data_IF_892829866366
#
_entry.id   IF_892829866366
#
_cell.length_a   1.000
_cell.length_b   1.000
_cell.length_c   1.000
_cell.angle_alpha   90.00
_cell.angle_beta   90.00
_cell.angle_gamma   90.00
#
_symmetry.space_group_name_H-M   'P 1'
#
loop_
_entity.id
_entity.type
_entity.pdbx_description
1 polymer ?
#
# COMPACT_ATOMS: atom_id res chain seq x y z
N UNK A 1 6.31 13.93 16.27
CA UNK A 1 5.36 14.71 15.62
C UNK A 1 3.97 13.73 15.59
N UNK A 2 2.78 14.64 16.12
CA UNK A 2 1.90 14.05 16.42
C UNK A 2 0.70 14.57 15.41
N UNK A 3 0.25 13.80 14.80
CA UNK A 3 -0.54 13.88 13.31
C UNK A 3 -2.41 14.45 14.07
N UNK A 4 -2.61 15.50 13.54
CA UNK A 4 -3.54 16.10 14.04
C UNK A 4 -4.83 15.20 13.39
N UNK A 5 -5.70 15.11 13.86
CA UNK A 5 -7.04 13.66 13.48
C UNK A 5 -7.72 14.67 12.28
N UNK A 6 -7.70 15.71 12.43
CA UNK A 6 -8.61 16.64 11.53
C UNK A 6 -7.72 16.34 9.74
N UNK A 7 -6.63 16.11 9.58
CA UNK A 7 -5.63 15.80 8.66
C UNK A 7 -5.58 14.58 8.31
N UNK A 8 -6.26 13.78 8.88
CA UNK A 8 -6.48 12.15 8.77
C UNK A 8 -7.27 11.48 7.57
N UNK A 9 -6.96 10.75 6.71
CA UNK A 9 -7.99 10.29 6.03
C UNK A 9 -7.96 8.81 5.96
N UNK A 10 -9.08 8.17 5.41
CA UNK A 10 -9.08 6.74 5.48
C UNK A 10 -8.59 6.29 4.54
N UNK A 11 -8.00 4.56 4.51
CA UNK A 11 -7.72 4.04 3.64
C UNK A 11 -7.49 2.51 3.93
N UNK A 12 -7.53 1.85 3.53
CA UNK A 12 -7.22 0.58 3.75
C UNK A 12 -5.86 -0.33 3.23
N UNK A 13 -5.47 -1.31 4.09
CA UNK A 13 -4.38 -2.05 3.60
C UNK A 13 -4.52 -3.47 3.71
N UNK A 14 -3.65 -3.97 2.56
CA UNK A 14 -3.64 -5.51 2.79
C UNK A 14 -2.33 -6.39 2.63
N UNK A 15 -1.53 -6.66 3.90
CA UNK A 15 -0.29 -7.74 3.74
C UNK A 15 -0.47 -8.29 2.96
N UNK A 16 1.17 -8.72 2.75
CA UNK A 16 1.33 -10.04 1.96
C UNK A 16 1.22 -10.79 2.65
N UNK A 17 0.52 -12.55 2.34
CA UNK A 17 0.23 -13.14 3.14
C UNK A 17 1.10 -14.50 2.58
N UNK A 18 0.81 -14.99 1.54
CA UNK A 18 1.97 -16.13 0.52
C UNK A 18 1.61 -16.01 -1.04
N UNK A 19 2.36 -16.91 -1.69
CA UNK A 19 2.18 -17.38 -2.84
C UNK A 19 1.49 -18.65 -3.35
N UNK A 20 0.19 -19.04 -4.02
CA UNK A 20 -0.38 -19.91 -4.31
C UNK A 20 -0.20 -19.93 -5.69
N UNK A 21 0.23 -21.18 -6.23
CA UNK A 21 0.19 -22.22 -6.97
C UNK A 21 -1.00 -22.16 -8.60
N UNK A 22 -1.45 -21.11 -9.64
CA UNK A 22 -2.52 -21.78 -9.86
C UNK A 22 -2.23 -23.18 -10.97
N UNK A 23 -3.86 -23.20 -10.49
CA UNK A 23 -4.09 -25.01 -11.10
C UNK A 23 -4.56 -24.85 -12.06
N UNK A 24 -4.70 -25.53 -12.68
CA UNK A 24 -5.56 -25.92 -14.48
C UNK A 24 -6.90 -26.90 -14.32
N UNK A 25 -7.78 -26.99 -14.56
CA UNK A 25 -9.21 -27.23 -14.56
C UNK A 25 -8.81 -29.10 -13.99
N UNK A 26 -7.85 -29.83 -14.16
CA UNK A 26 -7.20 -31.26 -13.89
C UNK A 26 -6.50 -31.30 -12.63
N UNK A 27 -6.40 -29.73 -12.03
CA UNK A 27 -5.85 -29.59 -10.66
C UNK A 27 -4.12 -29.61 -10.70
N UNK A 28 -3.66 -29.76 -11.79
CA UNK A 28 -2.25 -29.83 -11.77
C UNK A 28 -1.48 -27.94 -12.18
N UNK A 29 -0.57 -27.99 -11.40
CA UNK A 29 -0.19 -26.90 -11.47
C UNK A 29 0.71 -26.46 -13.09
N UNK A 30 0.15 -24.98 -13.13
CA UNK A 30 0.42 -24.51 -14.73
C UNK A 30 1.70 -23.62 -14.59
N UNK A 31 2.39 -23.47 -13.60
CA UNK A 31 4.04 -22.57 -13.41
C UNK A 31 3.92 -21.48 -13.27
N UNK A 32 2.15 -20.90 -13.28
CA UNK A 32 1.93 -19.83 -12.61
C UNK A 32 1.30 -19.69 -11.20
N UNK A 33 2.13 -18.13 -10.36
CA UNK A 33 1.30 -18.53 -9.00
C UNK A 33 0.61 -17.02 -9.33
N UNK A 34 -0.28 -17.01 -8.02
CA UNK A 34 -0.97 -15.63 -7.47
C UNK A 34 -0.44 -15.35 -6.07
N UNK A 35 -0.42 -14.03 -5.77
CA UNK A 35 -0.28 -13.69 -4.53
C UNK A 35 -1.69 -13.31 -3.67
N UNK A 36 -1.61 -13.95 -2.75
CA UNK A 36 -2.23 -13.97 -1.85
C UNK A 36 -2.46 -12.90 -0.54
N UNK A 37 -3.11 -12.28 -0.38
CA UNK A 37 -3.33 -11.01 0.46
C UNK A 37 -4.14 -10.94 1.85
N UNK A 38 -3.53 -10.70 2.90
CA UNK A 38 -4.55 -10.56 4.36
C UNK A 38 -5.37 -9.92 3.91
N UNK A 39 -6.28 -10.26 4.87
CA UNK A 39 -8.04 -9.07 5.15
C UNK A 39 -7.54 -7.38 5.26
N UNK A 40 -8.15 -6.87 4.46
CA UNK A 40 -8.18 -5.31 4.29
C UNK A 40 -8.35 -5.25 5.57
N UNK A 41 -7.61 -4.18 5.90
CA UNK A 41 -7.50 -3.31 7.50
C UNK A 41 -7.75 -1.80 7.58
N UNK A 42 -8.73 -1.28 7.69
CA UNK A 42 -9.30 0.19 7.98
C UNK A 42 -7.87 0.94 9.01
N UNK A 43 -7.04 1.99 8.22
CA UNK A 43 -6.38 3.17 8.86
C UNK A 43 -7.01 4.46 8.60
N UNK A 44 -6.37 5.33 9.69
CA UNK A 44 -6.54 6.80 9.31
C UNK A 44 -5.21 7.47 9.47
N UNK A 45 -4.67 7.67 8.53
CA UNK A 45 -3.45 8.89 8.82
C UNK A 45 -3.13 9.73 8.10
N UNK A 46 -2.36 10.63 7.68
CA UNK A 46 -2.11 11.85 6.59
C UNK A 46 -1.99 11.06 5.79
N UNK A 47 -2.80 11.41 4.76
CA UNK A 47 -2.49 11.26 3.11
C UNK A 47 -2.16 12.04 1.86
N UNK A 48 -1.02 12.97 1.56
CA UNK A 48 -0.89 14.01 0.72
C UNK A 48 -0.66 13.63 -0.78
N UNK A 49 -0.56 14.96 -1.39
CA UNK A 49 0.09 14.47 -2.69
C UNK A 49 1.86 14.47 -2.98
N UNK A 50 2.24 13.84 -3.25
CA UNK A 50 3.68 14.37 -3.22
C UNK A 50 4.36 15.46 -4.01
N UNK A 51 4.22 16.63 -3.71
CA UNK A 51 4.78 17.78 -3.90
C UNK A 51 5.30 18.37 -3.11
N UNK A 52 6.03 19.05 -3.44
CA UNK A 52 7.48 19.49 -2.06
C UNK A 52 8.40 19.49 -2.41
N UNK A 53 9.71 20.11 -1.98
CA UNK A 53 11.01 20.01 -1.67
C UNK A 53 11.02 18.83 -0.43
N UNK A 54 10.59 18.92 0.23
CA UNK A 54 10.61 18.20 1.53
C UNK A 54 10.29 16.50 1.67
N UNK A 55 9.31 16.42 0.64
CA UNK A 55 9.45 14.98 0.60
C UNK A 55 9.99 14.63 -0.74
N UNK A 56 10.68 15.18 -1.67
CA UNK A 56 11.10 14.29 -2.53
C UNK A 56 12.94 14.19 -1.71
N UNK A 57 13.06 15.14 -0.88
CA UNK A 57 13.87 15.23 0.03
C UNK A 57 14.39 13.69 0.97
N UNK A 58 12.77 13.44 1.43
CA UNK A 58 13.02 12.40 2.43
C UNK A 58 13.35 10.81 1.82
N UNK A 59 12.81 10.41 0.56
CA UNK A 59 12.85 9.15 -0.18
C UNK A 59 13.77 9.23 -1.20
N UNK A 60 14.49 10.62 -1.39
CA UNK A 60 15.14 10.98 -2.87
C UNK A 60 15.16 10.67 -3.80
N UNK A 61 15.59 11.59 -5.12
CA UNK A 61 15.21 12.43 -5.96
C UNK A 61 14.64 11.62 -7.23
N UNK A 62 15.78 10.05 -6.94
CA UNK A 62 15.09 8.49 -8.01
C UNK A 62 13.98 8.31 -7.86
N UNK A 63 13.06 8.20 -6.99
CA UNK A 63 11.83 7.47 -6.81
C UNK A 63 11.04 8.60 -7.23
N UNK A 64 9.84 7.65 -8.44
CA UNK A 64 8.73 8.33 -8.53
C UNK A 64 7.60 8.07 -7.83
N UNK A 65 6.85 8.72 -6.80
CA UNK A 65 5.79 8.29 -6.58
C UNK A 65 4.55 9.18 -6.19
N UNK A 66 3.16 8.98 -6.13
CA UNK A 66 2.26 9.57 -6.33
C UNK A 66 1.40 10.69 -5.16
N UNK A 67 1.60 9.73 -4.21
CA UNK A 67 1.12 10.00 -2.76
C UNK A 67 2.12 9.94 -1.57
N UNK A 68 1.86 10.42 -0.55
CA UNK A 68 2.35 9.80 0.88
C UNK A 68 1.99 9.75 1.86
N UNK A 69 2.07 8.29 2.71
CA UNK A 69 1.23 8.19 3.82
C UNK A 69 1.90 8.62 4.71
N UNK A 70 1.62 9.58 6.09
CA UNK A 70 2.65 9.47 6.95
C UNK A 70 1.70 8.87 8.59
N UNK A 71 2.28 8.13 9.04
CA UNK A 71 2.07 7.99 10.39
C UNK A 71 2.36 8.05 11.71
N UNK A 72 2.16 8.43 12.82
CA UNK A 72 2.77 8.44 14.19
C UNK A 72 2.91 7.29 14.90
N UNK A 73 2.12 6.23 13.91
CA UNK A 73 2.23 4.91 14.79
C UNK A 73 3.31 4.14 14.37
N UNK A 74 4.09 3.84 15.26
CA UNK A 74 5.19 3.24 14.76
C UNK A 74 5.36 1.89 14.54
N UNK A 75 4.38 1.31 15.18
CA UNK A 75 3.88 -0.11 15.24
C UNK A 75 3.16 -0.59 13.91
N UNK A 76 2.71 0.32 12.97
CA UNK A 76 1.97 0.26 11.78
C UNK A 76 2.87 -0.92 11.09
N UNK A 77 2.16 -1.62 10.64
CA UNK A 77 2.50 -3.05 9.57
C UNK A 77 2.97 -3.19 7.77
N UNK A 78 2.85 -2.02 7.61
CA UNK A 78 3.00 -1.66 6.10
C UNK A 78 4.42 -1.43 5.65
N UNK A 79 4.63 -2.48 4.46
CA UNK A 79 5.79 -2.67 4.50
C UNK A 79 5.75 -2.64 2.67
N UNK A 80 7.04 -2.33 2.20
CA UNK A 80 6.74 -2.69 0.42
C UNK A 80 6.20 -3.88 0.03
N UNK A 81 5.57 -4.47 0.47
CA UNK A 81 4.66 -5.70 0.07
C UNK A 81 3.41 -5.43 0.02
N UNK A 82 3.04 -4.35 0.64
CA UNK A 82 1.71 -4.02 1.43
C UNK A 82 0.88 -3.59 -0.05
N UNK A 83 -0.60 -4.06 -0.23
CA UNK A 83 -1.07 -3.14 -1.46
C UNK A 83 -2.35 -2.12 -0.69
N UNK A 84 -2.79 -1.46 -1.40
CA UNK A 84 -3.56 -0.17 -0.26
C UNK A 84 -4.93 0.11 -1.60
N UNK A 85 -5.91 0.59 -0.36
CA UNK A 85 -6.99 1.15 -1.44
C UNK A 85 -7.21 1.98 -0.73
N UNK A 86 -7.06 2.97 -1.64
CA UNK A 86 -6.82 5.36 -0.96
C UNK A 86 -7.78 5.71 -1.47
N UNK A 87 -8.34 6.00 -2.93
CA UNK A 87 -9.04 6.50 -3.67
C UNK A 87 -10.38 5.57 -3.65
N UNK A 88 -10.28 4.76 -3.35
CA UNK A 88 -11.62 3.83 -3.31
C UNK A 88 -11.71 2.86 -2.13
N UNK A 89 -13.05 2.49 -2.01
CA UNK A 89 -13.10 0.86 -1.44
C UNK A 89 -12.79 -0.69 -1.18
N UNK A 90 -12.53 -1.34 -0.60
CA UNK A 90 -11.88 -2.14 -0.84
C UNK A 90 -12.81 -3.11 -1.61
N UNK A 91 -12.58 -3.48 -2.78
CA UNK A 91 -13.05 -4.40 -4.15
C UNK A 91 -12.02 -5.52 -4.51
N UNK A 92 -12.82 -6.89 -4.64
CA UNK A 92 -12.15 -7.88 -5.50
C UNK A 92 -13.03 -8.41 -6.51
N UNK A 93 -11.70 -9.12 -7.33
CA UNK A 93 -12.76 -9.79 -8.40
C UNK A 93 -13.37 -10.97 -8.29
N UNK A 94 -13.86 -11.94 -8.93
CA UNK A 94 -14.29 -13.06 -9.64
C UNK A 94 -13.95 -13.73 -8.35
N UNK A 95 -12.37 -13.84 -8.44
CA UNK A 95 -11.61 -15.06 -8.20
C UNK A 95 -11.10 -14.64 -6.49
N UNK A 96 -11.69 -13.62 -5.86
CA UNK A 96 -11.32 -13.06 -4.41
C UNK A 96 -9.93 -12.47 -4.42
N UNK A 97 -9.50 -11.92 -5.37
CA UNK A 97 -8.15 -11.30 -5.75
C UNK A 97 -8.47 -9.53 -5.62
N UNK A 98 -7.44 -8.80 -4.85
CA UNK A 98 -7.96 -7.30 -4.47
C UNK A 98 -7.94 -6.53 -5.34
N UNK A 99 -8.54 -5.60 -5.73
CA UNK A 99 -8.52 -4.72 -7.10
C UNK A 99 -7.75 -3.27 -6.66
N UNK A 100 -6.91 -3.30 -6.02
CA UNK A 100 -5.84 -2.49 -5.24
C UNK A 100 -5.44 -1.28 -6.15
N UNK A 101 -5.72 0.15 -6.01
CA UNK A 101 -5.38 1.07 -6.79
C UNK A 101 -4.39 1.89 -6.06
N UNK A 102 -3.67 1.56 -4.99
CA UNK A 102 -2.00 1.90 -4.80
C UNK A 102 -1.07 0.90 -4.19
N UNK A 103 0.20 1.02 -4.67
CA UNK A 103 1.87 0.38 -4.06
C UNK A 103 2.18 0.70 -3.09
N UNK A 104 3.06 0.31 -2.52
CA UNK A 104 4.10 0.98 -1.78
C UNK A 104 5.59 0.48 -2.05
N UNK A 105 5.91 2.17 -2.49
CA UNK A 105 7.35 1.95 -2.89
C UNK A 105 8.83 1.80 -2.11
N UNK A 106 7.69 3.04 -0.89
CA UNK A 106 9.38 3.01 0.06
C UNK A 106 8.93 3.41 1.31
N UNK A 107 9.42 3.00 2.28
CA UNK A 107 9.51 2.94 3.52
C UNK A 107 10.24 3.82 4.19
N UNK A 108 9.89 4.91 5.03
CA UNK A 108 10.92 5.92 5.23
C UNK A 108 10.99 6.24 7.34
N UNK A 109 11.39 5.66 8.10
CA UNK A 109 10.97 5.71 9.34
C UNK A 109 12.07 6.65 9.80
N UNK A 110 11.26 7.45 10.75
CA UNK A 110 12.41 8.49 11.38
C UNK A 110 11.96 8.28 13.05
N UNK A 111 12.56 9.09 13.71
CA UNK A 111 12.27 8.52 15.43
C UNK A 111 10.66 9.02 15.83
N UNK A 112 9.72 9.82 14.93
CA UNK A 112 8.30 9.80 15.58
C UNK A 112 7.46 9.41 14.48
N UNK A 113 7.73 8.90 13.49
CA UNK A 113 6.71 8.66 12.24
C UNK A 113 7.59 7.37 11.35
N UNK A 114 6.21 7.12 10.47
CA UNK A 114 6.74 6.52 9.47
C UNK A 114 6.12 6.89 8.34
N UNK A 115 6.89 7.15 7.13
CA UNK A 115 6.02 7.57 5.60
C UNK A 115 6.42 6.82 4.63
N UNK A 116 5.58 6.52 3.74
CA UNK A 116 5.23 5.49 3.21
C UNK A 116 4.80 6.45 1.81
N UNK A 117 5.98 5.77 0.98
CA UNK A 117 6.02 6.54 -0.59
C UNK A 117 4.66 5.31 -1.23
N UNK A 118 3.74 6.09 -2.07
CA UNK A 118 2.93 4.98 -2.81
C UNK A 118 2.51 5.96 -4.26
N UNK A 119 2.16 4.28 -5.24
CA UNK A 119 2.27 4.96 -6.80
C UNK A 119 0.97 3.97 -6.48
N UNK A 120 0.50 4.75 -8.07
CA UNK A 120 -1.41 4.57 -8.27
C UNK A 120 -0.86 3.54 -9.06
N UNK A 121 -1.49 2.56 -9.37
CA UNK A 121 -1.56 0.95 -10.16
C UNK A 121 -1.82 1.61 -11.63
N UNK A 122 -1.48 1.38 -12.65
CA UNK A 122 -1.73 1.55 -13.74
C UNK A 122 -2.45 -0.20 -14.05
N UNK A 123 -3.80 0.54 -14.31
CA UNK A 123 -4.80 -0.86 -15.22
C UNK A 123 -4.69 -0.85 -16.22
N UNK A 124 -3.83 -1.37 -17.19
CA UNK A 124 -4.14 -1.64 -18.57
C UNK A 124 -5.42 -2.45 -19.28
#
# INVERSE_FOLDING_TARGET
MKIMERNKSSYWYLLYDRKEPILDEDGNETGDSRVVYKEAVQRRDNVSAATGTAQVEQFGNFISYDKVIVTDDLTCPIDENTVLFVDKQPEYDDDGNPLYDYIVKRVATSLNSISYAISKVTVS
#
